data_IF_313873107449
#
_entry.id   IF_313873107449
#
_cell.length_a   1.000
_cell.length_b   1.000
_cell.length_c   1.000
_cell.angle_alpha   90.00
_cell.angle_beta   90.00
_cell.angle_gamma   90.00
#
_symmetry.space_group_name_H-M   'P 1'
#
loop_
_entity.id
_entity.type
_entity.pdbx_description
1 polymer ?
#
# COMPACT_ATOMS: atom_id res chain seq x y z
N UNK A 1 -20.44 4.52 -10.45
CA UNK A 1 -19.84 3.57 -9.45
C UNK A 1 -19.58 4.16 -7.84
N UNK A 2 -19.52 3.53 -6.98
CA UNK A 2 -19.78 3.64 -5.70
C UNK A 2 -18.54 3.76 -5.31
N UNK A 3 -18.04 4.36 -4.07
CA UNK A 3 -16.76 4.25 -3.62
C UNK A 3 -15.89 3.20 -3.05
N UNK A 4 -16.60 2.04 -2.86
CA UNK A 4 -15.31 1.18 -2.91
C UNK A 4 -15.24 0.41 -4.28
N UNK A 5 -16.06 0.57 -5.28
CA UNK A 5 -15.63 0.50 -6.34
C UNK A 5 -14.21 1.23 -6.75
N UNK A 6 -14.62 2.37 -6.70
CA UNK A 6 -13.45 3.68 -7.21
C UNK A 6 -12.43 3.10 -6.02
N UNK A 7 -12.32 3.15 -5.07
CA UNK A 7 -11.12 2.48 -4.06
C UNK A 7 -10.20 0.34 -4.65
N UNK A 8 -11.54 0.41 -5.07
CA UNK A 8 -10.63 -1.39 -5.65
C UNK A 8 -10.19 -1.35 -7.10
N UNK A 9 -10.71 -0.07 -8.20
CA UNK A 9 -9.98 0.08 -9.11
C UNK A 9 -8.86 0.57 -9.00
N UNK A 10 -8.48 1.48 -7.66
CA UNK A 10 -7.16 2.23 -7.71
C UNK A 10 -6.60 1.19 -6.63
N UNK A 11 -6.86 0.25 -6.17
CA UNK A 11 -5.54 -0.65 -5.56
C UNK A 11 -5.15 -1.20 -6.98
N UNK A 12 -6.04 -1.93 -7.85
CA UNK A 12 -5.79 -2.85 -8.65
C UNK A 12 -4.77 -2.06 -9.80
N UNK A 13 -4.92 -0.99 -10.52
CA UNK A 13 -3.97 0.35 -10.98
C UNK A 13 -3.07 -0.05 -10.51
N UNK A 14 -2.89 0.60 -9.09
CA UNK A 14 -1.54 0.36 -8.88
C UNK A 14 -0.42 -1.21 -8.34
N UNK A 15 -1.41 -1.63 -8.20
CA UNK A 15 -0.98 -3.25 -8.29
C UNK A 15 -0.30 -3.19 -9.77
N UNK A 16 -0.89 -3.28 -10.68
CA UNK A 16 -0.58 -3.86 -12.12
C UNK A 16 0.20 -3.41 -12.42
N UNK A 17 0.70 -1.98 -11.86
CA UNK A 17 1.98 -0.49 -12.31
C UNK A 17 2.85 -1.52 -11.81
N UNK A 18 2.84 -1.65 -10.39
CA UNK A 18 4.07 -1.81 -9.53
C UNK A 18 4.28 -3.51 -9.80
N UNK A 19 3.60 -4.39 -10.69
CA UNK A 19 4.13 -5.90 -11.41
C UNK A 19 5.17 -5.57 -12.99
N UNK A 20 4.47 -4.26 -13.47
CA UNK A 20 5.11 -4.13 -14.55
C UNK A 20 6.12 -3.49 -14.45
N UNK A 21 7.17 -2.30 -13.65
CA UNK A 21 7.53 -1.91 -12.90
C UNK A 21 8.77 -2.54 -12.56
N UNK A 22 8.00 -3.77 -12.13
CA UNK A 22 9.20 -4.87 -10.96
C UNK A 22 9.32 -6.01 -12.15
N UNK A 23 9.45 -6.04 -13.33
CA UNK A 23 9.65 -7.20 -14.63
C UNK A 23 10.07 -6.10 -15.15
N UNK A 24 10.15 -4.98 -15.22
CA UNK A 24 11.53 -3.90 -15.90
C UNK A 24 12.56 -4.02 -15.03
N UNK A 25 12.63 -4.08 -14.02
CA UNK A 25 13.96 -4.15 -12.62
C UNK A 25 13.95 -2.70 -12.64
N UNK A 26 12.90 -1.70 -12.61
CA UNK A 26 12.68 -0.46 -12.30
C UNK A 26 12.29 -0.56 -10.72
N UNK A 27 13.40 -0.61 -9.74
CA UNK A 27 13.32 -0.90 -8.40
C UNK A 27 12.48 -0.36 -7.56
N UNK A 28 13.20 1.44 -7.56
CA UNK A 28 12.24 2.22 -6.85
C UNK A 28 11.28 2.25 -7.06
N UNK A 29 10.76 2.55 -8.38
CA UNK A 29 9.26 3.26 -8.77
C UNK A 29 8.02 1.82 -8.63
N UNK A 30 8.87 0.60 -8.80
CA UNK A 30 7.80 -0.80 -7.86
C UNK A 30 7.35 -0.61 -6.97
N UNK A 31 8.53 -0.29 -6.10
CA UNK A 31 8.50 0.05 -4.71
C UNK A 31 7.60 0.69 -4.28
N UNK A 32 7.42 1.50 -4.75
CA UNK A 32 6.80 2.92 -4.95
C UNK A 32 4.92 2.96 -5.26
N UNK A 33 5.02 1.86 -5.96
CA UNK A 33 3.71 1.71 -6.68
C UNK A 33 3.41 0.33 -5.93
N UNK A 34 3.86 -0.53 -5.04
CA UNK A 34 3.67 -1.73 -3.94
C UNK A 34 3.10 -0.98 -3.30
N UNK A 35 3.61 0.41 -2.33
CA UNK A 35 3.60 1.04 -0.78
C UNK A 35 2.27 1.16 -1.29
N UNK A 36 1.70 2.15 -2.42
CA UNK A 36 0.88 2.95 -2.96
C UNK A 36 -0.22 1.94 -2.56
N UNK A 37 -0.36 0.82 -3.73
CA UNK A 37 -1.23 -0.28 -3.28
C UNK A 37 -1.85 -0.56 -1.89
N UNK A 38 -0.88 -0.49 -1.19
CA UNK A 38 -0.86 -1.02 0.13
C UNK A 38 -1.81 0.10 1.19
N UNK A 39 -1.19 1.58 0.60
CA UNK A 39 -2.19 2.99 1.28
C UNK A 39 -3.67 2.58 1.05
N UNK A 40 -3.78 2.19 -0.56
CA UNK A 40 -4.88 1.98 -0.71
C UNK A 40 -5.96 0.85 -0.41
N UNK A 41 -5.05 -0.37 0.06
CA UNK A 41 -5.63 -1.41 0.24
C UNK A 41 -6.41 -1.07 2.06
N UNK A 42 -5.49 -0.20 2.68
CA UNK A 42 -5.83 0.55 3.74
C UNK A 42 -6.72 1.51 3.83
N UNK A 43 -7.15 2.09 2.61
CA UNK A 43 -8.23 2.99 2.43
C UNK A 43 -9.33 2.51 2.41
N UNK A 44 -9.22 1.94 1.51
CA UNK A 44 -10.56 0.60 0.89
C UNK A 44 -11.22 0.09 2.56
N UNK A 45 -10.48 -0.96 3.46
CA UNK A 45 -10.52 -1.61 4.52
C UNK A 45 -11.29 -0.38 5.79
N UNK A 46 -11.18 1.14 5.43
CA UNK A 46 -11.21 2.07 6.39
C UNK A 46 -12.72 2.53 5.63
N UNK A 47 -12.64 2.62 4.41
CA UNK A 47 -14.01 2.95 4.23
C UNK A 47 -15.28 1.57 4.44
N UNK A 48 -14.53 0.74 3.88
CA UNK A 48 -15.94 -0.42 4.43
C UNK A 48 -16.20 -0.43 5.70
N UNK A 49 -15.54 -0.44 6.93
CA UNK A 49 -15.70 -0.78 7.78
C UNK A 49 -16.05 0.60 8.90
N UNK A 50 -15.58 2.12 8.59
CA UNK A 50 -16.04 2.64 9.11
C UNK A 50 -16.31 4.25 8.57
N UNK A 51 -16.84 4.25 7.34
CA UNK A 51 -16.38 5.03 6.81
C UNK A 51 -16.49 6.52 6.35
N UNK A 52 -14.58 6.41 6.95
CA UNK A 52 -13.84 7.53 7.12
C UNK A 52 -12.78 6.83 6.00
N UNK A 53 -11.87 7.76 5.62
CA UNK A 53 -11.04 8.05 5.09
C UNK A 53 -10.11 8.99 5.30
N UNK A 54 -8.49 8.93 5.50
CA UNK A 54 -7.98 9.90 6.34
C UNK A 54 -7.14 10.54 4.93
N UNK A 55 -7.20 12.15 5.53
CA UNK A 55 -6.38 13.06 4.86
C UNK A 55 -5.01 12.75 4.59
N UNK A 56 -4.53 11.63 5.42
CA UNK A 56 -3.17 11.99 5.32
C UNK A 56 -2.09 10.93 5.98
N UNK A 57 -1.42 10.99 6.00
CA UNK A 57 -0.44 9.49 6.65
C UNK A 57 -0.83 9.68 8.40
N UNK A 58 0.16 10.72 8.80
CA UNK A 58 -0.63 10.64 10.39
C UNK A 58 -1.84 10.26 10.52
N UNK A 59 -2.92 10.85 10.15
CA UNK A 59 -4.13 10.35 10.57
C UNK A 59 -4.45 8.68 9.94
N UNK A 60 -3.79 8.09 9.00
CA UNK A 60 -4.09 6.86 8.49
C UNK A 60 -2.81 6.13 9.54
N UNK A 61 -1.94 6.62 9.91
CA UNK A 61 -1.47 5.44 10.59
C UNK A 61 -1.77 6.12 12.16
N UNK A 62 -2.78 6.91 12.40
CA UNK A 62 -3.20 6.38 13.95
C UNK A 62 -4.37 5.98 13.49
N UNK A 63 -5.47 6.05 13.16
CA UNK A 63 -6.31 5.17 12.68
C UNK A 63 -6.23 3.64 12.76
N UNK A 64 -5.23 3.18 11.77
CA UNK A 64 -4.56 2.05 11.67
C UNK A 64 -3.81 1.10 12.92
N UNK A 65 -3.80 1.98 13.80
CA UNK A 65 -2.59 1.56 14.60
C UNK A 65 -3.92 1.28 15.83
N UNK A 66 -4.84 2.16 15.84
CA UNK A 66 -6.28 1.85 17.14
C UNK A 66 -6.97 0.92 16.40
N UNK A 67 -7.02 0.59 15.52
CA UNK A 67 -8.40 -0.28 14.67
C UNK A 67 -8.07 -1.09 14.00
N UNK A 68 -7.04 -1.42 13.41
CA UNK A 68 -6.02 -2.40 12.29
C UNK A 68 -4.93 -2.45 12.70
N UNK A 69 -4.37 -3.16 14.21
CA UNK A 69 -2.84 -3.16 13.96
C UNK A 69 -2.02 -3.99 13.43
N UNK A 70 -2.44 -4.62 12.84
CA UNK A 70 -2.00 -5.50 11.61
C UNK A 70 -1.61 -4.90 10.37
N UNK A 71 -2.43 -4.19 10.14
CA UNK A 71 -2.43 -3.41 8.56
C UNK A 71 -1.43 -2.33 8.80
N UNK A 72 -1.52 -1.54 10.11
CA UNK A 72 -0.52 -0.78 10.78
C UNK A 72 0.89 -1.62 10.74
N UNK A 73 1.11 -2.52 11.61
CA UNK A 73 2.10 -2.96 11.62
C UNK A 73 2.98 -3.03 9.98
N UNK A 74 2.17 -3.78 8.77
CA UNK A 74 2.95 -3.76 7.79
C UNK A 74 3.02 -2.15 7.22
N UNK A 75 2.35 -1.53 7.17
CA UNK A 75 2.55 -0.12 6.56
C UNK A 75 3.48 0.67 7.57
N UNK A 76 3.29 0.54 8.21
CA UNK A 76 4.75 1.49 9.16
C UNK A 76 5.98 0.78 9.25
N UNK A 77 5.90 -0.44 8.71
CA UNK A 77 7.42 -1.04 8.17
C UNK A 77 7.97 -0.55 6.96
N UNK A 78 7.27 -0.36 5.64
CA UNK A 78 7.52 0.07 4.88
C UNK A 78 7.73 1.74 4.46
N UNK A 79 7.17 2.52 5.39
CA UNK A 79 6.93 3.51 5.33
C UNK A 79 8.28 4.22 5.62
N UNK A 80 9.22 4.15 6.08
CA UNK A 80 10.35 4.60 6.52
C UNK A 80 11.51 4.70 4.97
N UNK A 81 11.25 3.36 4.11
CA UNK A 81 12.09 3.16 3.42
C UNK A 81 11.65 4.08 2.06
N UNK A 82 10.16 3.73 2.06
CA UNK A 82 9.27 4.65 1.16
C UNK A 82 9.49 6.38 0.95
N UNK A 83 9.76 7.06 2.13
CA UNK A 83 10.28 8.27 2.39
C UNK A 83 11.76 8.13 1.73
N UNK A 84 12.83 7.37 2.12
CA UNK A 84 14.13 7.20 1.37
C UNK A 84 14.10 7.25 0.18
N UNK A 85 13.08 6.42 -0.61
CA UNK A 85 12.78 6.14 -2.12
C UNK A 85 13.77 7.66 -3.13
N UNK A 86 13.35 8.60 -2.23
CA UNK A 86 13.98 9.74 -3.09
C UNK A 86 15.52 10.31 -3.23
N UNK A 87 15.90 9.65 -1.85
CA UNK A 87 17.64 9.64 -1.70
C UNK A 87 18.08 8.12 -2.29
N UNK A 88 17.88 7.37 -1.71
CA UNK A 88 18.34 5.93 -1.96
C UNK A 88 17.49 5.25 -2.66
N UNK A 89 18.09 3.70 -3.08
CA UNK A 89 18.09 2.65 -3.72
C UNK A 89 17.41 1.88 -2.59
N UNK A 90 16.05 0.87 -2.85
CA UNK A 90 15.88 0.22 -1.84
C UNK A 90 16.46 -1.49 -2.39
N UNK A 91 16.48 -2.16 -1.67
CA UNK A 91 16.63 -3.65 -1.89
C UNK A 91 16.14 -4.17 -2.64
N UNK A 92 16.61 -5.58 -3.42
CA UNK A 92 16.21 -6.50 -4.00
C UNK A 92 14.72 -6.75 -2.95
N UNK A 93 15.33 -7.44 -1.66
CA UNK A 93 14.63 -8.35 -0.36
C UNK A 93 13.63 -7.44 0.02
N UNK A 94 13.74 -6.16 0.02
CA UNK A 94 13.02 -5.18 0.68
C UNK A 94 11.34 -5.01 -0.39
N UNK A 95 11.79 -5.01 -1.79
CA UNK A 95 11.12 -4.78 -2.89
C UNK A 95 10.03 -6.29 -2.58
N UNK A 96 11.02 -7.78 -2.64
CA UNK A 96 10.10 -8.82 -2.92
C UNK A 96 9.00 -8.77 -1.31
N UNK A 97 9.71 -8.12 -0.80
CA UNK A 97 8.45 -8.56 1.14
C UNK A 97 7.55 -7.49 0.73
N UNK A 98 7.71 -6.47 0.19
CA UNK A 98 6.36 -5.07 0.18
C UNK A 98 5.47 -6.16 -1.10
N UNK A 99 5.89 -6.86 -1.76
CA UNK A 99 5.42 -7.62 -3.09
C UNK A 99 4.08 -8.45 -2.35
N UNK A 100 5.12 -9.06 -1.74
CA UNK A 100 4.40 -10.00 -0.73
C UNK A 100 3.42 -10.04 -0.32
N UNK A 101 3.76 -8.75 0.73
CA UNK A 101 2.79 -8.25 1.72
C UNK A 101 1.33 -7.63 1.12
N UNK A 102 1.62 -7.14 -0.23
CA UNK A 102 0.57 -6.16 -0.97
C UNK A 102 -0.44 -7.40 -1.56
N UNK A 103 -0.18 -8.60 -1.92
CA UNK A 103 -0.49 -10.36 -2.62
C UNK A 103 -1.60 -10.23 -1.52
N UNK A 104 -0.71 -10.66 -0.12
CA UNK A 104 -1.68 -11.47 0.92
C UNK A 104 -2.76 -10.10 1.42
N UNK A 105 -2.38 -9.25 1.98
CA UNK A 105 -3.35 -8.16 2.08
C UNK A 105 -4.42 -7.58 1.08
N UNK A 106 -3.97 -8.40 -0.27
CA UNK A 106 -5.36 -7.46 -1.39
C UNK A 106 -6.54 -8.81 -1.23
N UNK A 107 -6.12 -10.24 -0.86
CA UNK A 107 -6.89 -11.22 -0.66
C UNK A 107 -8.71 -10.29 0.27
N UNK A 108 -7.92 -9.18 1.11
CA UNK A 108 -9.02 -8.94 2.13
C UNK A 108 -9.70 -7.57 1.58
N UNK A 109 -9.90 -7.34 -0.09
CA UNK A 109 -10.34 -6.70 -0.63
C UNK A 109 -11.23 -7.48 -1.47
N UNK A 110 -10.59 -8.44 -1.81
CA UNK A 110 -11.61 -9.24 -3.40
C UNK A 110 -12.66 -9.67 -2.68
#
# INVERSE_FOLDING_TARGET
MGRLEDLKDNIDEYFQSAELLFKEGLTNAAFMMYFKSLVAICDYILWRDLRVLPDNHRERFRLLKLRYPDLYSVLSHYFPYYRDTYTRRVDDRLLIAVKSDVIRLKEKVE
#
